data_IF_782418603429
#
_entry.id   IF_782418603429
#
_cell.length_a   1.000
_cell.length_b   1.000
_cell.length_c   1.000
_cell.angle_alpha   90.00
_cell.angle_beta   90.00
_cell.angle_gamma   90.00
#
_symmetry.space_group_name_H-M   'P 1'
#
loop_
_entity.id
_entity.type
_entity.pdbx_description
1 polymer ?
#
# COMPACT_ATOMS: atom_id res chain seq x y z
N UNK A 1 26.87 15.00 -7.46
CA UNK A 1 25.64 15.62 -6.69
C UNK A 1 24.58 15.36 -7.50
N UNK A 2 24.04 15.07 -8.43
CA UNK A 2 23.16 14.82 -9.01
C UNK A 2 22.31 13.50 -9.41
N UNK A 3 23.88 12.99 -9.85
CA UNK A 3 24.30 11.53 -10.53
C UNK A 3 23.74 10.81 -9.49
N UNK A 4 24.17 10.78 -7.82
CA UNK A 4 23.96 9.61 -6.70
C UNK A 4 22.63 9.97 -6.56
N UNK A 5 22.01 10.49 -6.57
CA UNK A 5 20.67 11.01 -6.04
C UNK A 5 19.68 10.16 -6.14
N UNK A 6 19.52 9.70 -7.76
CA UNK A 6 18.49 8.30 -7.70
C UNK A 6 18.88 7.28 -6.86
N UNK A 7 20.41 7.09 -7.03
CA UNK A 7 20.53 5.72 -6.06
C UNK A 7 20.33 6.22 -4.33
N UNK A 8 21.03 6.95 -3.96
CA UNK A 8 20.49 7.46 -2.74
C UNK A 8 19.31 7.44 -2.34
N UNK A 9 18.20 7.96 -3.02
CA UNK A 9 16.81 7.68 -3.38
C UNK A 9 16.19 6.16 -3.14
N UNK A 10 16.20 4.96 -3.59
CA UNK A 10 16.75 4.07 -4.28
C UNK A 10 17.36 2.92 -2.81
N UNK A 11 18.18 3.47 -2.25
CA UNK A 11 18.92 3.18 -1.23
C UNK A 11 17.90 3.39 0.18
N UNK A 12 17.41 4.64 0.37
CA UNK A 12 16.44 5.25 1.43
C UNK A 12 15.59 4.04 1.69
N UNK A 13 14.86 4.15 0.04
CA UNK A 13 13.34 3.51 -0.08
C UNK A 13 13.75 2.06 0.53
N UNK A 14 14.70 1.35 -0.04
CA UNK A 14 15.09 -0.35 0.54
C UNK A 14 15.25 -0.56 1.72
N UNK A 15 15.95 1.30 2.64
CA UNK A 15 15.48 0.51 4.03
C UNK A 15 14.90 1.06 4.66
N UNK A 16 13.95 1.93 4.06
CA UNK A 16 12.77 2.26 4.91
C UNK A 16 11.56 0.61 4.11
N UNK A 17 11.80 0.23 3.46
CA UNK A 17 11.28 -1.03 2.83
C UNK A 17 11.03 -2.12 3.96
N UNK A 18 12.79 -2.56 3.93
CA UNK A 18 13.10 -3.31 4.91
C UNK A 18 12.98 -3.00 6.46
N UNK A 19 12.62 -1.82 7.14
CA UNK A 19 12.55 -1.80 8.02
C UNK A 19 10.60 -2.10 8.18
N UNK A 20 9.72 -1.58 7.10
CA UNK A 20 8.59 -2.10 7.67
C UNK A 20 8.66 -3.33 7.19
N UNK A 21 9.13 -4.41 6.45
CA UNK A 21 9.33 -5.98 6.70
C UNK A 21 9.44 -6.42 8.26
N UNK A 22 10.33 -5.83 8.76
CA UNK A 22 10.66 -5.67 10.02
C UNK A 22 9.07 -5.75 11.13
N UNK A 23 8.29 -4.73 11.04
CA UNK A 23 7.40 -4.64 11.64
C UNK A 23 6.28 -5.29 11.57
N UNK A 24 6.48 -5.99 10.31
CA UNK A 24 5.16 -6.65 10.28
C UNK A 24 5.64 -8.05 10.72
N UNK A 25 6.66 -8.55 11.74
CA UNK A 25 6.04 -9.84 12.08
C UNK A 25 6.33 -9.69 13.67
N UNK A 26 5.35 -9.44 14.59
CA UNK A 26 5.15 -10.57 15.63
C UNK A 26 3.63 -10.83 15.71
N UNK A 27 2.98 -12.15 15.61
CA UNK A 27 1.72 -12.87 16.16
C UNK A 27 0.59 -12.00 16.78
N UNK A 28 0.26 -10.62 16.02
CA UNK A 28 -1.29 -10.34 16.25
C UNK A 28 -2.02 -9.22 15.36
N UNK A 29 -0.94 -8.80 14.12
CA UNK A 29 -1.66 -7.90 13.34
C UNK A 29 -2.36 -8.28 12.18
N UNK A 30 -3.24 -9.52 12.06
CA UNK A 30 -4.22 -10.04 11.72
C UNK A 30 -5.06 -9.40 10.48
N UNK A 31 -5.03 -7.71 10.83
CA UNK A 31 -6.22 -6.98 10.26
C UNK A 31 -6.30 -5.71 9.21
N UNK A 32 -5.33 -5.35 9.22
CA UNK A 32 -5.04 -3.82 8.25
C UNK A 32 -4.49 -4.01 6.69
N UNK A 33 -5.27 -3.71 5.70
CA UNK A 33 -4.50 -3.82 4.62
C UNK A 33 -4.99 -2.24 3.83
N UNK A 34 -3.95 -1.32 2.78
CA UNK A 34 -3.88 -0.20 3.03
C UNK A 34 -3.81 -0.41 1.49
N UNK A 35 -5.07 -0.08 0.83
CA UNK A 35 -5.76 -0.09 -0.23
C UNK A 35 -5.51 1.35 -1.07
N UNK A 36 -4.71 1.66 -1.90
CA UNK A 36 -4.98 3.06 -2.77
C UNK A 36 -6.03 2.68 -4.38
N UNK A 37 -6.49 3.63 -4.61
CA UNK A 37 -7.42 3.81 -5.60
C UNK A 37 -7.71 5.40 -5.95
N UNK A 38 -8.10 5.19 -7.44
CA UNK A 38 -8.17 6.30 -8.19
C UNK A 38 -9.88 6.42 -7.89
N UNK A 39 -10.39 8.10 -8.25
CA UNK A 39 -11.75 8.30 -8.92
C UNK A 39 -12.32 7.44 -9.55
N UNK A 40 -11.58 6.93 -10.86
CA UNK A 40 -12.39 5.92 -11.40
C UNK A 40 -12.21 4.38 -11.07
N UNK A 41 -11.42 3.54 -10.24
CA UNK A 41 -11.87 2.71 -9.70
C UNK A 41 -12.58 2.79 -8.61
N UNK A 42 -12.82 3.40 -7.75
CA UNK A 42 -13.97 4.19 -6.82
C UNK A 42 -15.40 3.73 -7.48
N UNK A 43 -15.62 4.22 -8.46
CA UNK A 43 -16.62 3.63 -9.45
C UNK A 43 -17.05 2.17 -10.07
N UNK A 44 -16.05 1.83 -10.33
CA UNK A 44 -15.54 0.74 -11.07
C UNK A 44 -15.61 -0.37 -10.58
N UNK A 45 -14.60 -0.47 -9.46
CA UNK A 45 -13.84 -1.83 -8.91
C UNK A 45 -14.09 -2.08 -7.54
N UNK A 46 -14.03 -0.93 -6.85
CA UNK A 46 -14.03 -0.90 -5.31
C UNK A 46 -15.38 -1.29 -4.66
N UNK A 47 -16.37 -1.26 -5.08
CA UNK A 47 -17.59 -1.70 -4.59
C UNK A 47 -17.92 -3.02 -4.58
N UNK A 48 -17.17 -3.59 -5.43
CA UNK A 48 -16.91 -5.23 -5.52
C UNK A 48 -15.90 -5.59 -5.07
N UNK A 49 -15.04 -4.96 -4.26
CA UNK A 49 -13.84 -5.37 -3.61
C UNK A 49 -13.98 -5.35 -2.33
N UNK A 50 -14.55 -4.36 -1.86
CA UNK A 50 -15.31 -4.34 -0.31
C UNK A 50 -16.58 -5.27 -0.60
N UNK A 51 -17.34 -5.26 -1.09
CA UNK A 51 -18.25 -6.26 -0.41
C UNK A 51 -17.83 -8.08 -0.15
N UNK A 52 -16.76 -8.58 -1.45
CA UNK A 52 -15.83 -9.58 -0.86
C UNK A 52 -15.14 -9.75 0.29
N UNK A 53 -14.62 -8.63 0.00
CA UNK A 53 -13.77 -8.17 1.44
C UNK A 53 -14.68 -8.79 2.64
N UNK A 54 -15.87 -7.79 2.99
CA UNK A 54 -16.46 -8.09 4.12
C UNK A 54 -16.89 -9.62 4.26
N UNK A 55 -17.42 -10.47 2.87
CA UNK A 55 -17.87 -11.74 2.83
C UNK A 55 -16.50 -12.56 3.28
N UNK A 56 -15.60 -12.17 2.94
CA UNK A 56 -14.38 -13.32 2.34
C UNK A 56 -13.28 -13.16 3.65
N UNK A 57 -12.94 -11.83 4.58
CA UNK A 57 -12.29 -11.62 5.59
C UNK A 57 -12.56 -10.63 6.46
N UNK A 58 -13.57 -10.89 7.34
CA UNK A 58 -14.58 -10.41 7.85
C UNK A 58 -13.29 -9.41 8.77
N UNK A 59 -12.39 -10.15 9.55
CA UNK A 59 -11.33 -9.67 10.51
C UNK A 59 -10.08 -8.63 9.69
N UNK A 60 -10.04 -8.01 8.92
CA UNK A 60 -9.35 -7.42 8.16
C UNK A 60 -10.52 -6.07 7.89
N UNK A 61 -9.12 -5.14 8.52
CA UNK A 61 -9.82 -3.50 7.88
C UNK A 61 -9.40 -2.96 6.78
N UNK A 62 -9.71 -2.47 6.32
CA UNK A 62 -9.27 -1.66 4.51
C UNK A 62 -9.22 -0.40 4.66
N UNK A 63 -7.78 -0.12 5.06
CA UNK A 63 -7.79 1.64 4.93
C UNK A 63 -7.22 1.85 3.57
N UNK A 64 -8.49 2.78 2.76
CA UNK A 64 -8.58 3.40 1.48
C UNK A 64 -8.27 4.45 1.32
N UNK A 65 -6.76 4.64 0.42
CA UNK A 65 -6.65 5.99 0.54
C UNK A 65 -6.80 6.41 -1.19
N UNK A 66 -7.49 7.63 -1.78
CA UNK A 66 -7.88 8.16 -2.92
C UNK A 66 -6.88 8.79 -3.07
N UNK A 67 -6.35 8.48 -4.20
CA UNK A 67 -4.84 9.37 -4.67
C UNK A 67 -4.40 8.68 -6.54
N UNK A 68 -3.43 9.44 -7.35
CA UNK A 68 -3.42 9.17 -8.55
C UNK A 68 -2.69 8.12 -8.74
N UNK A 69 -2.17 7.68 -9.93
CA UNK A 69 -1.49 6.09 -10.38
C UNK A 69 -0.03 6.79 -9.72
N UNK A 70 0.25 7.77 -10.22
CA UNK A 70 1.98 7.94 -10.19
C UNK A 70 1.99 7.87 -8.40
N UNK A 71 1.02 8.25 -7.58
CA UNK A 71 1.25 8.72 -6.16
C UNK A 71 1.30 6.92 -5.70
N UNK A 72 0.42 6.21 -6.45
CA UNK A 72 0.14 4.86 -6.00
C UNK A 72 1.09 3.58 -6.23
N UNK A 73 2.00 4.29 -7.46
CA UNK A 73 2.80 3.37 -8.38
C UNK A 73 4.37 3.99 -6.98
N UNK A 74 4.38 5.18 -6.23
CA UNK A 74 5.43 5.53 -5.42
C UNK A 74 4.92 4.54 -3.84
N UNK A 75 3.90 4.64 -3.69
CA UNK A 75 3.38 4.09 -2.47
C UNK A 75 3.41 3.08 -2.26
N UNK A 76 3.37 1.47 -3.49
CA UNK A 76 3.77 0.29 -3.59
C UNK A 76 4.98 0.51 -3.20
N UNK A 77 6.12 0.96 -4.22
CA UNK A 77 7.60 0.90 -4.23
C UNK A 77 8.22 1.26 -2.48
N UNK A 78 7.01 2.28 -1.65
CA UNK A 78 7.69 2.36 -0.16
C UNK A 78 7.24 1.46 0.63
N UNK A 79 6.32 0.66 0.37
CA UNK A 79 5.28 -0.04 1.27
C UNK A 79 4.17 0.84 1.54
N UNK A 80 3.80 1.98 1.35
CA UNK A 80 2.79 2.77 2.52
C UNK A 80 1.43 2.16 1.55
N UNK A 81 1.62 1.85 0.47
CA UNK A 81 0.41 0.57 -0.27
C UNK A 81 0.59 -0.44 -0.06
N UNK A 82 -0.06 -1.43 0.23
CA UNK A 82 -0.43 -3.00 -0.02
C UNK A 82 -0.96 -3.29 -1.38
N UNK A 83 -2.06 -2.70 -1.83
CA UNK A 83 -2.76 -2.71 -3.14
C UNK A 83 -2.43 -1.14 -4.03
N UNK A 84 -2.78 -1.15 -4.89
CA UNK A 84 -3.16 0.55 -5.57
C UNK A 84 -3.27 -0.05 -7.14
#
# INVERSE_FOLDING_TARGET
GAAFLPDARRILQLAEGAAQTVKRIPAGDLGTVVVGFTAASAHAVLPRLLERARERLPDVTLDLREMVTAAQIEGLMTGELDLG
#
